data_IF_698774002799
#
_entry.id   IF_698774002799
#
_cell.length_a   1.000
_cell.length_b   1.000
_cell.length_c   1.000
_cell.angle_alpha   90.00
_cell.angle_beta   90.00
_cell.angle_gamma   90.00
#
_symmetry.space_group_name_H-M   'P 1'
#
loop_
_entity.id
_entity.type
_entity.pdbx_description
1 polymer ?
#
# COMPACT_ATOMS: atom_id res chain seq x y z
N UNK A 1 -41.18 -48.87 9.36
CA UNK A 1 -39.68 -48.33 8.33
C UNK A 1 -39.77 -47.20 9.52
N UNK A 2 -39.06 -47.37 10.36
CA UNK A 2 -37.26 -47.08 10.50
C UNK A 2 -36.51 -46.33 10.36
N UNK A 3 -35.95 -45.61 11.06
CA UNK A 3 -34.86 -44.72 11.21
C UNK A 3 -34.91 -43.51 10.79
N UNK A 4 -34.70 -42.14 11.01
CA UNK A 4 -33.54 -42.14 11.78
C UNK A 4 -34.06 -40.15 12.42
N UNK A 5 -33.73 -39.50 13.52
CA UNK A 5 -33.19 -38.71 13.83
C UNK A 5 -32.40 -37.65 13.97
N UNK A 6 -32.57 -36.54 14.59
CA UNK A 6 -32.22 -34.84 14.87
C UNK A 6 -30.51 -34.93 14.94
N UNK A 7 -29.63 -33.89 14.41
CA UNK A 7 -28.55 -33.58 15.08
C UNK A 7 -28.47 -32.35 13.70
N UNK A 8 -28.01 -30.99 14.32
CA UNK A 8 -27.72 -30.38 15.29
C UNK A 8 -26.26 -30.59 15.25
N UNK A 9 -25.40 -29.18 15.27
CA UNK A 9 -24.01 -28.37 15.55
C UNK A 9 -22.67 -29.48 14.44
N UNK A 10 -22.44 -27.73 13.74
CA UNK A 10 -21.54 -27.79 13.07
C UNK A 10 -20.48 -26.80 13.85
N UNK A 11 -20.15 -26.42 15.14
CA UNK A 11 -18.71 -26.13 15.62
C UNK A 11 -17.89 -26.17 14.80
N UNK A 12 -17.40 -25.34 14.10
CA UNK A 12 -15.88 -25.10 13.58
C UNK A 12 -14.93 -25.04 14.47
N UNK A 13 -14.20 -26.10 15.13
CA UNK A 13 -12.90 -26.17 16.19
C UNK A 13 -12.03 -24.93 16.33
N UNK A 14 -11.83 -24.63 17.68
CA UNK A 14 -10.72 -23.08 17.17
C UNK A 14 -9.23 -24.12 17.32
N UNK A 15 -9.23 -25.39 17.00
CA UNK A 15 -7.78 -26.40 17.25
C UNK A 15 -7.02 -26.13 15.98
N UNK A 16 -6.91 -25.55 15.06
CA UNK A 16 -5.86 -24.84 14.24
C UNK A 16 -4.85 -23.23 14.69
N UNK A 17 -5.46 -22.74 15.85
CA UNK A 17 -4.40 -21.90 16.05
C UNK A 17 -3.76 -22.09 17.12
N UNK A 18 -3.83 -22.96 17.86
CA UNK A 18 -2.90 -23.61 19.31
C UNK A 18 -2.00 -24.50 18.85
N UNK A 19 -2.33 -25.44 18.17
CA UNK A 19 -0.92 -26.28 17.24
C UNK A 19 -0.23 -25.23 16.31
N UNK A 20 -1.02 -24.57 15.62
CA UNK A 20 0.41 -23.63 15.02
C UNK A 20 1.05 -22.49 15.72
N UNK A 21 0.46 -22.41 16.76
CA UNK A 21 1.03 -21.72 18.13
C UNK A 21 2.04 -22.70 19.01
N UNK A 22 1.92 -23.43 19.19
CA UNK A 22 3.11 -24.21 19.60
C UNK A 22 4.29 -24.91 18.86
N UNK A 23 4.02 -25.35 17.45
CA UNK A 23 4.22 -25.46 16.58
C UNK A 23 5.79 -24.10 16.05
N UNK A 24 4.83 -22.75 16.27
CA UNK A 24 5.64 -21.63 16.08
C UNK A 24 6.44 -21.16 17.37
N UNK A 25 6.21 -21.65 18.46
CA UNK A 25 7.01 -21.17 19.90
C UNK A 25 8.21 -22.46 19.68
N UNK A 26 7.75 -23.77 19.27
CA UNK A 26 9.27 -24.66 19.10
C UNK A 26 9.61 -23.79 18.09
N UNK A 27 9.48 -23.87 17.10
CA UNK A 27 10.67 -22.92 16.03
C UNK A 27 10.98 -21.88 16.30
N UNK A 28 10.66 -21.27 16.78
CA UNK A 28 11.06 -19.84 18.02
C UNK A 28 12.16 -20.26 18.96
N UNK A 29 12.46 -21.32 19.72
CA UNK A 29 13.21 -21.67 20.28
C UNK A 29 14.52 -22.60 19.54
N UNK A 30 14.20 -23.15 18.77
CA UNK A 30 15.25 -23.72 17.76
C UNK A 30 15.94 -22.41 17.06
N UNK A 31 15.42 -21.42 16.45
CA UNK A 31 15.68 -20.06 16.16
C UNK A 31 16.80 -19.47 16.66
N UNK A 32 16.32 -19.27 18.03
CA UNK A 32 16.94 -18.59 19.02
C UNK A 32 18.32 -19.42 19.45
N UNK A 33 17.95 -20.88 19.77
CA UNK A 33 19.40 -21.36 19.69
C UNK A 33 20.69 -21.55 18.50
N UNK A 34 19.54 -21.58 17.44
CA UNK A 34 20.58 -20.93 16.00
C UNK A 34 21.43 -19.74 16.31
N UNK A 35 20.51 -18.93 16.96
CA UNK A 35 21.21 -17.42 16.23
C UNK A 35 22.19 -17.42 17.64
N UNK A 36 22.04 -18.05 18.72
CA UNK A 36 23.26 -17.98 20.00
C UNK A 36 24.55 -18.48 19.33
N UNK A 37 24.51 -20.04 18.69
CA UNK A 37 25.72 -20.63 17.95
C UNK A 37 26.08 -19.61 16.66
N UNK A 38 25.38 -18.97 15.84
CA UNK A 38 25.70 -17.84 15.16
C UNK A 38 26.28 -16.48 15.44
N UNK A 39 25.95 -16.47 16.42
CA UNK A 39 26.76 -15.20 16.95
C UNK A 39 28.06 -16.10 18.04
N UNK A 40 27.95 -16.95 18.21
CA UNK A 40 29.80 -17.62 18.76
C UNK A 40 30.71 -17.80 16.98
N UNK A 41 29.91 -17.66 15.67
CA UNK A 41 30.40 -17.83 14.82
C UNK A 41 30.56 -19.24 14.34
N UNK A 42 29.96 -20.12 14.58
CA UNK A 42 29.36 -20.93 13.77
C UNK A 42 29.29 -20.78 12.07
N UNK A 43 29.44 -21.89 11.49
CA UNK A 43 29.31 -21.34 9.85
C UNK A 43 27.57 -21.72 9.71
N UNK A 44 27.20 -20.34 8.95
CA UNK A 44 25.42 -20.22 8.68
C UNK A 44 25.70 -21.13 7.59
N UNK A 45 26.07 -21.82 6.82
CA UNK A 45 25.65 -22.61 5.84
C UNK A 45 24.95 -23.99 6.11
N UNK A 46 25.88 -24.62 7.40
CA UNK A 46 25.96 -25.48 8.68
C UNK A 46 24.45 -25.10 9.10
N UNK A 47 24.17 -24.18 9.53
CA UNK A 47 23.38 -23.92 10.27
C UNK A 47 22.02 -23.55 9.54
N UNK A 48 21.88 -23.05 8.11
CA UNK A 48 20.96 -23.21 7.23
C UNK A 48 20.51 -24.48 7.55
N UNK A 49 21.39 -25.58 6.49
CA UNK A 49 20.72 -26.72 6.48
C UNK A 49 19.95 -27.63 7.90
N UNK A 50 20.33 -27.55 8.66
CA UNK A 50 20.17 -27.54 10.01
C UNK A 50 18.84 -27.51 10.32
N UNK A 51 18.44 -25.82 10.20
CA UNK A 51 17.44 -24.99 10.46
C UNK A 51 16.21 -25.55 9.12
N UNK A 52 16.40 -25.96 8.39
CA UNK A 52 15.66 -26.50 7.25
C UNK A 52 15.19 -28.20 7.23
N UNK A 53 16.48 -28.69 7.61
CA UNK A 53 15.72 -30.22 8.15
C UNK A 53 15.09 -29.85 9.25
N UNK A 54 14.82 -29.42 10.42
CA UNK A 54 14.66 -28.90 11.70
C UNK A 54 13.04 -28.34 11.61
N UNK A 55 13.12 -27.61 10.51
CA UNK A 55 11.51 -27.04 9.81
C UNK A 55 10.57 -28.04 8.89
N UNK A 56 11.75 -29.32 9.01
CA UNK A 56 11.21 -30.09 7.79
C UNK A 56 10.65 -29.56 6.24
N UNK A 57 11.44 -28.20 6.08
CA UNK A 57 11.54 -28.20 4.52
C UNK A 57 12.04 -28.69 3.80
N UNK A 58 11.81 -29.61 3.09
CA UNK A 58 12.72 -30.31 2.01
C UNK A 58 13.57 -29.58 0.55
N UNK A 59 14.87 -30.24 0.55
CA UNK A 59 15.67 -29.17 -0.31
C UNK A 59 16.97 -29.05 0.33
N UNK A 60 17.93 -28.76 -0.60
CA UNK A 60 19.16 -28.11 -0.39
C UNK A 60 18.79 -26.60 -0.18
N UNK A 61 19.32 -26.20 1.17
CA UNK A 61 18.94 -24.48 1.40
C UNK A 61 19.46 -23.80 0.05
N UNK A 62 18.99 -22.70 -0.02
CA UNK A 62 19.95 -21.59 -0.80
C UNK A 62 20.83 -20.71 -0.68
N UNK A 63 21.53 -20.63 -0.71
CA UNK A 63 23.43 -20.07 -0.55
C UNK A 63 22.99 -19.03 0.32
N UNK A 64 23.90 -18.97 1.83
CA UNK A 64 23.44 -17.78 2.62
C UNK A 64 23.64 -16.75 2.16
N UNK A 65 24.57 -16.45 1.49
CA UNK A 65 24.94 -15.08 0.73
C UNK A 65 23.71 -14.51 0.04
N UNK A 66 23.87 -13.76 0.89
CA UNK A 66 22.07 -12.64 -0.17
C UNK A 66 23.35 -11.77 -1.66
N UNK A 67 24.39 -11.88 -0.90
CA UNK A 67 24.87 -10.54 -2.36
C UNK A 67 24.99 -9.27 -1.35
N UNK A 68 25.21 -8.30 -2.27
CA UNK A 68 24.72 -6.69 -2.05
C UNK A 68 23.59 -6.11 -2.45
N UNK A 69 22.98 -6.16 -0.80
CA UNK A 69 21.66 -5.39 -0.60
C UNK A 69 21.41 -3.73 -0.03
N UNK A 70 20.75 -2.98 -0.91
CA UNK A 70 20.91 -1.71 0.15
C UNK A 70 19.36 -1.96 1.07
N UNK A 71 19.69 -0.87 1.95
CA UNK A 71 18.65 -0.89 3.04
C UNK A 71 16.88 -0.57 1.99
N UNK A 72 17.36 -0.02 1.05
CA UNK A 72 15.49 0.33 0.39
C UNK A 72 15.21 -1.63 0.01
N UNK A 73 15.89 -2.54 -0.17
CA UNK A 73 15.44 -3.62 -0.86
C UNK A 73 15.36 -4.56 0.71
N UNK A 74 15.56 -4.39 2.07
CA UNK A 74 15.19 -4.61 3.03
C UNK A 74 13.87 -4.49 3.55
N UNK A 75 13.36 -5.12 3.78
CA UNK A 75 11.64 -5.36 4.43
C UNK A 75 12.05 -4.17 5.64
N UNK A 76 11.02 -3.69 6.18
CA UNK A 76 10.86 -2.35 6.98
C UNK A 76 11.44 -3.07 8.35
N UNK A 77 10.95 -3.66 8.60
CA UNK A 77 10.91 -4.83 9.89
C UNK A 77 12.53 -5.55 10.07
N UNK A 78 12.98 -6.17 8.62
CA UNK A 78 14.39 -6.15 9.03
C UNK A 78 15.64 -5.11 8.69
N UNK A 79 14.88 -3.95 8.38
CA UNK A 79 16.42 -3.05 8.59
C UNK A 79 16.98 -2.33 9.90
N UNK A 80 16.53 -3.14 10.59
CA UNK A 80 17.67 -2.75 11.80
C UNK A 80 19.15 -3.90 11.71
N UNK A 81 18.52 -4.64 10.91
CA UNK A 81 19.76 -5.71 10.75
C UNK A 81 21.09 -4.65 9.99
N UNK A 82 20.80 -3.97 9.06
CA UNK A 82 21.79 -3.09 8.58
C UNK A 82 22.40 -1.93 8.99
N UNK A 83 21.84 -1.90 10.93
CA UNK A 83 22.42 -0.86 11.64
C UNK A 83 23.09 -1.25 12.54
N UNK A 84 23.45 -2.81 12.33
CA UNK A 84 24.27 -3.62 13.01
C UNK A 84 25.98 -3.29 12.40
N UNK A 85 26.83 -3.72 13.58
CA UNK A 85 28.05 -3.42 12.82
C UNK A 85 29.00 -4.82 11.64
N UNK A 86 29.47 -4.32 11.06
CA UNK A 86 30.50 -5.57 10.34
C UNK A 86 30.81 -6.58 11.38
N UNK A 87 30.25 -8.27 11.07
CA UNK A 87 31.03 -9.18 11.59
C UNK A 87 29.74 -9.49 12.54
N UNK A 88 28.57 -8.98 12.86
CA UNK A 88 27.41 -8.69 13.87
C UNK A 88 26.56 -9.58 13.26
N UNK A 89 25.26 -10.81 14.18
CA UNK A 89 24.76 -11.33 14.17
C UNK A 89 23.57 -9.86 14.77
N UNK A 90 22.44 -10.82 13.81
CA UNK A 90 21.20 -9.88 13.92
C UNK A 90 20.39 -10.34 15.03
N UNK A 91 18.83 -9.68 15.70
CA UNK A 91 18.17 -10.62 16.10
C UNK A 91 17.93 -11.48 15.56
N UNK A 92 16.95 -12.16 16.13
CA UNK A 92 15.60 -13.14 15.61
C UNK A 92 14.83 -12.42 15.29
N UNK A 93 14.17 -12.37 13.54
CA UNK A 93 13.21 -11.49 12.62
C UNK A 93 12.22 -12.76 12.85
N UNK A 94 10.53 -12.55 13.35
CA UNK A 94 10.02 -13.13 13.00
C UNK A 94 8.56 -12.48 11.76
N UNK A 95 9.03 -13.71 10.59
CA UNK A 95 7.85 -13.23 10.01
C UNK A 95 6.77 -14.27 9.73
N UNK A 96 5.41 -13.72 8.83
CA UNK A 96 4.35 -14.55 8.98
C UNK A 96 5.47 -15.86 7.83
N UNK A 97 5.84 -16.05 7.09
CA UNK A 97 6.83 -17.03 6.65
C UNK A 97 8.22 -17.73 6.91
N UNK A 98 7.97 -17.74 8.06
CA UNK A 98 9.20 -18.10 9.22
C UNK A 98 10.01 -17.07 9.93
N UNK A 99 11.34 -17.80 10.46
CA UNK A 99 12.51 -16.82 10.96
C UNK A 99 13.73 -16.32 10.57
N UNK A 100 13.63 -15.50 10.76
CA UNK A 100 15.48 -14.58 9.57
C UNK A 100 16.35 -14.31 10.63
N UNK A 101 17.59 -14.63 10.47
CA UNK A 101 18.70 -14.03 11.23
C UNK A 101 19.46 -13.52 10.22
N UNK A 102 20.17 -12.61 10.18
CA UNK A 102 21.37 -12.02 9.38
C UNK A 102 22.51 -12.00 10.17
N UNK A 103 23.73 -11.85 8.89
CA UNK A 103 24.60 -11.37 9.65
C UNK A 103 25.27 -10.51 8.61
N UNK A 104 25.78 -9.08 9.26
CA UNK A 104 26.70 -8.06 8.07
C UNK A 104 27.92 -8.52 7.51
N UNK A 105 27.95 -9.30 6.69
CA UNK A 105 29.56 -9.66 6.04
C UNK A 105 30.12 -8.35 5.98
N UNK A 106 29.92 -7.58 5.31
CA UNK A 106 30.31 -5.79 4.96
C UNK A 106 29.34 -4.63 4.80
N UNK A 107 29.55 -3.51 4.79
CA UNK A 107 28.99 -2.15 5.12
C UNK A 107 29.81 -1.17 3.76
N UNK A 108 29.20 -1.17 2.48
CA UNK A 108 29.86 0.09 1.96
C UNK A 108 28.55 0.73 1.69
N UNK A 109 29.41 2.18 2.07
CA UNK A 109 28.34 3.41 1.47
C UNK A 109 28.40 3.58 -0.04
N UNK A 110 27.46 3.82 -0.95
CA UNK A 110 27.53 4.09 -2.28
C UNK A 110 28.05 5.37 -2.15
N UNK A 111 29.09 5.25 -2.96
CA UNK A 111 29.64 6.92 -3.13
C UNK A 111 28.60 7.91 -3.39
N UNK A 112 28.96 9.03 -3.00
CA UNK A 112 27.92 10.56 -4.01
C UNK A 112 27.75 10.21 -5.25
N UNK A 113 28.69 10.27 -5.90
CA UNK A 113 28.89 10.17 -7.39
C UNK A 113 27.54 9.21 -7.94
N UNK A 114 27.90 7.99 -7.35
CA UNK A 114 26.76 7.17 -7.98
C UNK A 114 25.05 7.36 -7.22
N UNK A 115 25.11 7.89 -6.19
CA UNK A 115 23.95 8.07 -5.49
C UNK A 115 23.19 9.09 -5.98
N UNK A 116 24.16 10.52 -6.76
CA UNK A 116 23.55 11.86 -6.94
C UNK A 116 22.25 11.31 -8.40
N UNK A 117 22.36 10.77 -9.42
CA UNK A 117 20.89 10.65 -10.10
C UNK A 117 19.85 10.22 -9.27
N UNK A 118 19.89 9.27 -8.20
CA UNK A 118 18.84 8.64 -7.53
C UNK A 118 18.31 9.29 -6.62
N UNK A 119 19.33 10.65 -5.80
CA UNK A 119 18.78 11.34 -5.28
C UNK A 119 18.19 12.70 -5.93
N UNK A 120 18.64 12.46 -6.75
CA UNK A 120 17.46 14.18 -8.11
C UNK A 120 16.48 13.59 -7.84
N UNK A 121 16.19 11.98 -8.55
CA UNK A 121 14.90 11.92 -9.15
C UNK A 121 14.44 11.32 -7.48
N UNK A 122 15.10 11.20 -6.64
CA UNK A 122 13.69 11.12 -5.33
C UNK A 122 13.23 12.44 -4.87
N UNK A 123 13.98 13.57 -5.08
CA UNK A 123 14.01 14.61 -4.27
C UNK A 123 13.37 15.17 -5.67
N UNK A 124 13.28 15.25 -6.89
CA UNK A 124 12.06 15.58 -7.65
C UNK A 124 10.99 15.49 -7.41
N UNK A 125 10.79 13.73 -7.08
CA UNK A 125 9.56 13.09 -7.30
C UNK A 125 8.83 13.72 -5.61
N UNK A 126 9.55 13.63 -4.70
CA UNK A 126 9.09 14.09 -3.30
C UNK A 126 8.51 15.83 -3.69
N UNK A 127 9.65 16.39 -4.14
CA UNK A 127 8.84 17.93 -4.39
C UNK A 127 7.47 18.11 -5.40
N UNK A 128 7.48 17.02 -6.66
CA UNK A 128 6.23 17.52 -6.74
C UNK A 128 4.97 16.77 -6.25
N UNK A 129 5.15 15.63 -5.40
CA UNK A 129 4.00 15.39 -4.41
C UNK A 129 3.57 16.04 -3.40
N UNK A 130 4.72 17.05 -2.44
CA UNK A 130 4.30 18.06 -1.56
C UNK A 130 3.39 19.39 -2.49
N UNK A 131 4.52 19.91 -3.46
CA UNK A 131 3.58 20.54 -3.96
C UNK A 131 1.79 20.90 -4.81
N UNK A 132 1.61 19.09 -5.26
CA UNK A 132 0.68 18.61 -5.60
C UNK A 132 -0.29 18.53 -3.96
N UNK A 133 0.54 18.19 -3.00
CA UNK A 133 -0.36 18.04 -1.73
C UNK A 133 -0.86 19.44 -1.30
N UNK A 134 0.43 20.62 -0.96
CA UNK A 134 -0.24 22.11 -0.99
C UNK A 134 -1.24 22.32 -1.73
N UNK A 135 -1.46 22.11 -3.59
CA UNK A 135 -2.45 22.72 -3.92
C UNK A 135 -3.47 22.02 -3.85
N UNK A 136 -3.74 20.81 -3.14
CA UNK A 136 -5.27 20.32 -3.15
C UNK A 136 -5.64 21.09 -1.70
N UNK A 137 -4.45 20.99 -0.45
CA UNK A 137 -5.21 21.34 0.62
C UNK A 137 -5.44 22.94 0.61
N UNK A 138 -4.83 23.57 -0.55
CA UNK A 138 -5.11 25.26 -0.02
C UNK A 138 -6.44 25.35 -1.32
N UNK A 139 -6.46 24.48 -2.29
CA UNK A 139 -7.68 24.09 -2.92
C UNK A 139 -8.99 23.36 -3.11
N UNK A 140 -9.75 23.74 -2.04
CA UNK A 140 -11.02 22.71 -1.77
C UNK A 140 -11.84 23.47 -2.90
N UNK A 141 -11.62 22.47 -3.96
CA UNK A 141 -12.79 22.29 -5.15
C UNK A 141 -14.29 22.40 -4.45
N UNK A 142 -15.13 23.64 -4.24
CA UNK A 142 -16.30 23.62 -4.27
C UNK A 142 -17.12 22.96 -5.65
N UNK A 143 -17.24 21.97 -5.40
CA UNK A 143 -18.54 21.07 -6.78
C UNK A 143 -19.61 21.73 -6.47
N UNK A 144 -19.87 22.15 -7.78
CA UNK A 144 -21.00 22.41 -8.24
C UNK A 144 -22.27 21.24 -8.09
N UNK A 145 -22.91 20.81 -7.06
CA UNK A 145 -23.65 19.55 -6.80
C UNK A 145 -25.03 19.62 -7.48
N UNK A 146 -25.13 20.94 -8.32
CA UNK A 146 -26.75 21.16 -8.99
C UNK A 146 -26.26 20.59 -10.80
N UNK A 147 -24.98 20.74 -10.99
CA UNK A 147 -24.72 20.73 -12.25
C UNK A 147 -24.27 18.60 -12.35
N UNK A 148 -23.54 18.52 -11.19
CA UNK A 148 -23.21 17.20 -11.22
C UNK A 148 -24.12 16.53 -10.74
N UNK A 149 -24.94 16.55 -10.21
CA UNK A 149 -25.93 15.51 -9.44
C UNK A 149 -27.20 14.68 -10.97
N UNK A 150 -26.88 13.14 -11.02
CA UNK A 150 -27.45 12.60 -11.54
C UNK A 150 -28.93 12.63 -12.15
N UNK A 151 -29.35 13.24 -13.60
CA UNK A 151 -30.15 13.56 -14.13
C UNK A 151 -31.56 12.95 -13.30
N UNK A 152 -32.15 14.00 -12.78
CA UNK A 152 -33.36 13.39 -11.80
C UNK A 152 -34.69 13.20 -12.72
N UNK A 153 -35.19 11.55 -12.49
CA UNK A 153 -35.65 11.02 -13.81
C UNK A 153 -36.70 12.20 -13.89
N UNK A 154 -37.39 12.30 -15.00
CA UNK A 154 -38.17 13.02 -15.89
C UNK A 154 -39.75 12.47 -15.43
N UNK A 155 -40.44 13.52 -14.95
CA UNK A 155 -41.75 13.67 -13.98
C UNK A 155 -42.63 12.48 -14.69
N UNK A 156 -43.15 11.52 -13.84
CA UNK A 156 -44.37 10.42 -14.45
C UNK A 156 -45.04 11.23 -15.33
N UNK A 157 -45.41 10.32 -16.32
CA UNK A 157 -46.77 10.72 -17.16
C UNK A 157 -48.32 11.34 -16.18
N UNK A 158 -48.56 12.36 -16.37
CA UNK A 158 -49.89 12.93 -15.75
C UNK A 158 -51.14 11.93 -15.96
N UNK A 159 -50.94 10.66 -15.37
CA UNK A 159 -52.56 10.31 -16.09
C UNK A 159 -53.81 10.54 -15.09
N UNK A 160 -54.28 11.60 -15.25
CA UNK A 160 -55.43 12.38 -15.06
C UNK A 160 -56.42 11.57 -16.02
N UNK A 161 -57.66 11.06 -15.50
CA UNK A 161 -58.92 10.54 -16.65
C UNK A 161 -59.43 11.84 -16.84
N UNK A 162 -59.44 11.89 -18.26
CA UNK A 162 -60.69 13.00 -18.96
C UNK A 162 -60.13 14.34 -19.97
N UNK A 163 -59.63 13.85 -20.82
CA UNK A 163 -59.46 14.78 -22.72
C UNK A 163 -59.63 16.08 -22.51
N UNK A 164 -59.65 16.94 -23.82
CA UNK A 164 -59.72 16.65 -25.12
C UNK A 164 -58.14 16.95 -25.94
N UNK A 165 -58.32 16.11 -26.96
CA UNK A 165 -56.96 16.47 -27.70
C UNK A 165 -57.20 17.82 -28.64
N UNK A 166 -55.92 17.90 -29.76
CA UNK A 166 -55.79 18.77 -30.49
C UNK A 166 -55.41 20.63 -30.86
N UNK A 167 -54.65 21.36 -31.18
CA UNK A 167 -53.64 20.50 -32.31
C UNK A 167 -52.84 21.62 -32.30
N UNK A 168 -51.05 21.03 -33.39
CA UNK A 168 -50.08 21.76 -32.98
C UNK A 168 -50.35 23.20 -34.06
N UNK A 169 -49.21 23.90 -34.43
CA UNK A 169 -48.07 24.10 -35.53
C UNK A 169 -46.82 24.43 -35.07
N UNK A 170 -46.02 24.24 -35.63
CA UNK A 170 -44.53 24.38 -35.90
C UNK A 170 -44.07 26.20 -35.76
N UNK A 171 -43.17 26.13 -34.98
CA UNK A 171 -42.03 27.51 -35.73
C UNK A 171 -41.51 28.21 -34.20
N UNK A 172 -40.37 27.98 -34.25
CA UNK A 172 -39.57 29.50 -33.62
C UNK A 172 -39.66 30.44 -34.34
N UNK A 173 -39.43 31.87 -33.74
CA UNK A 173 -38.11 32.24 -32.96
C UNK A 173 -38.54 33.31 -32.30
N UNK A 174 -37.03 33.90 -30.84
CA UNK A 174 -37.05 35.08 -30.55
C UNK A 174 -37.83 35.14 -29.13
N UNK A 175 -37.13 35.34 -28.15
CA UNK A 175 -36.43 36.33 -27.05
C UNK A 175 -36.96 36.56 -25.76
N UNK A 176 -35.60 36.87 -25.09
CA UNK A 176 -35.49 37.36 -23.85
C UNK A 176 -35.04 37.18 -22.79
N UNK A 177 -33.64 37.11 -22.38
CA UNK A 177 -32.88 37.17 -21.15
C UNK A 177 -31.72 37.68 -21.21
N UNK A 178 -31.27 38.93 -21.07
CA UNK A 178 -30.08 39.45 -21.04
C UNK A 178 -29.16 38.86 -20.51
N UNK A 179 -27.46 39.08 -20.43
CA UNK A 179 -26.59 38.62 -19.19
C UNK A 179 -26.39 39.49 -18.49
N UNK A 180 -26.37 39.49 -16.97
CA UNK A 180 -26.28 40.93 -15.93
C UNK A 180 -24.62 40.92 -16.62
N UNK A 181 -24.90 42.63 -16.55
CA UNK A 181 -23.11 42.87 -16.77
C UNK A 181 -22.43 43.27 -15.63
N UNK A 182 -21.17 42.60 -15.20
CA UNK A 182 -20.01 42.65 -14.15
C UNK A 182 -19.30 43.61 -14.23
N UNK A 183 -19.40 44.91 -14.53
CA UNK A 183 -18.22 45.39 -14.70
C UNK A 183 -17.20 45.56 -13.60
N UNK A 184 -16.57 44.82 -14.10
CA UNK A 184 -14.83 44.70 -13.46
C UNK A 184 -13.82 45.82 -14.25
N UNK A 185 -13.64 46.72 -13.41
CA UNK A 185 -12.75 47.85 -14.60
C UNK A 185 -10.86 47.32 -13.90
N UNK A 186 -10.38 46.82 -14.67
CA UNK A 186 -8.83 46.39 -14.80
C UNK A 186 -8.17 47.89 -14.62
N UNK A 187 -7.36 47.98 -13.53
CA UNK A 187 -6.59 48.74 -13.59
C UNK A 187 -5.14 48.54 -14.31
N UNK A 188 -4.51 49.35 -14.90
CA UNK A 188 -3.62 48.68 -16.21
C UNK A 188 -1.99 48.42 -14.87
N UNK A 189 -1.38 47.99 -15.43
CA UNK A 189 0.05 48.07 -14.94
C UNK A 189 1.07 48.78 -16.01
N UNK A 190 1.80 49.66 -16.30
CA UNK A 190 2.35 50.37 -17.04
C UNK A 190 3.52 49.89 -17.49
N UNK A 191 3.42 49.03 -18.53
CA UNK A 191 4.97 48.13 -18.82
C UNK A 191 5.80 49.62 -19.23
N UNK A 192 7.26 49.73 -18.51
CA UNK A 192 8.00 50.86 -19.43
C UNK A 192 9.38 49.58 -19.92
N UNK A 193 9.37 50.29 -21.23
CA UNK A 193 10.27 49.68 -21.93
C UNK A 193 10.87 50.85 -22.77
N UNK A 194 12.05 51.26 -23.08
CA UNK A 194 12.92 52.22 -23.60
C UNK A 194 12.97 53.60 -23.72
#
# INVERSE_FOLDING_TARGET
KADTAAKDSEEESPKGSEMQKADEEAMKRMAEEIQKRAAAGEDFDQLQREAYQAAGIGGSPAPTSIGKLTRSQIPIDQRKAVDLKVGEVSPLYTEPNGFYIYKVLSKEAKPLEEARDEIRTTLSQQRVKDAMAKYQQENTAILNEAYFAPASPPPPPRTGPGGPSAPGPAGNPQSRATPPSTNSKPASPQASQK
#
